data_IF_734791855976
#
_entry.id   IF_734791855976
#
_cell.length_a   1.000
_cell.length_b   1.000
_cell.length_c   1.000
_cell.angle_alpha   90.00
_cell.angle_beta   90.00
_cell.angle_gamma   90.00
#
_symmetry.space_group_name_H-M   'P 1'
#
loop_
_entity.id
_entity.type
_entity.pdbx_description
1 polymer ?
#
# COMPACT_ATOMS: atom_id res chain seq x y z
N UNK A 1 15.34 21.67 -16.97
CA UNK A 1 14.07 21.61 -17.25
C UNK A 1 13.27 22.71 -16.94
N UNK A 2 13.17 23.37 -18.03
CA UNK A 2 12.19 24.52 -18.08
C UNK A 2 10.63 24.27 -17.52
N UNK A 3 9.42 24.53 -17.12
CA UNK A 3 8.69 24.22 -17.09
C UNK A 3 7.10 23.54 -18.18
N UNK A 4 7.64 24.65 -19.01
CA UNK A 4 7.06 24.88 -20.12
C UNK A 4 7.53 23.66 -21.42
N UNK A 5 8.82 23.33 -21.09
CA UNK A 5 9.41 22.33 -21.61
C UNK A 5 8.84 20.07 -21.63
N UNK A 6 8.81 20.68 -20.13
CA UNK A 6 8.35 19.74 -19.25
C UNK A 6 7.13 19.43 -19.42
N UNK A 7 6.23 20.42 -19.38
CA UNK A 7 4.60 20.18 -19.92
C UNK A 7 3.97 19.80 -21.25
N UNK A 8 5.17 20.17 -22.32
CA UNK A 8 4.87 19.79 -23.80
C UNK A 8 5.06 18.18 -23.22
N UNK A 9 6.21 17.51 -23.17
CA UNK A 9 6.90 16.08 -23.00
C UNK A 9 5.60 15.34 -22.20
N UNK A 10 5.50 16.09 -21.23
CA UNK A 10 4.26 15.39 -20.25
C UNK A 10 2.93 15.38 -21.42
N UNK A 11 2.18 16.27 -21.95
CA UNK A 11 0.97 15.95 -22.72
C UNK A 11 1.25 15.29 -24.18
N UNK A 12 2.53 15.48 -24.69
CA UNK A 12 2.57 13.94 -25.66
C UNK A 12 2.83 12.95 -24.99
N UNK A 13 3.02 12.60 -23.86
CA UNK A 13 3.40 11.14 -23.53
C UNK A 13 1.92 10.63 -22.90
N UNK A 14 1.61 11.31 -22.37
CA UNK A 14 -0.33 11.14 -22.11
C UNK A 14 -1.12 11.07 -23.40
N UNK A 15 -0.94 11.79 -24.12
CA UNK A 15 -1.74 12.00 -25.06
C UNK A 15 -1.26 10.39 -25.51
N UNK A 16 -0.69 9.84 -25.90
CA UNK A 16 -0.58 8.74 -26.16
C UNK A 16 -1.12 7.63 -25.60
N UNK A 17 -0.48 7.72 -24.22
CA UNK A 17 -1.57 6.83 -23.39
C UNK A 17 -2.75 6.86 -22.89
N UNK A 18 -3.54 7.85 -23.13
CA UNK A 18 -4.90 8.23 -23.02
C UNK A 18 -5.83 7.46 -24.55
N UNK A 19 -4.98 7.34 -25.76
CA UNK A 19 -5.11 7.13 -26.98
C UNK A 19 -5.50 5.76 -26.63
N UNK A 20 -4.05 4.94 -25.89
CA UNK A 20 -4.46 3.39 -25.96
C UNK A 20 -5.32 2.92 -24.69
N UNK A 21 -5.36 3.56 -24.05
CA UNK A 21 -7.06 3.11 -22.59
C UNK A 21 -7.77 4.09 -22.56
N UNK A 22 -8.86 4.58 -23.49
CA UNK A 22 -9.81 4.79 -23.39
C UNK A 22 -10.50 4.44 -22.11
N UNK A 23 -11.24 5.56 -21.40
CA UNK A 23 -12.21 5.30 -20.20
C UNK A 23 -11.21 5.35 -18.89
N UNK A 24 -9.90 5.38 -18.92
CA UNK A 24 -9.02 4.70 -17.51
C UNK A 24 -8.38 5.92 -17.11
N UNK A 25 -9.51 6.55 -16.15
CA UNK A 25 -9.20 7.39 -15.74
C UNK A 25 -8.57 7.66 -14.40
N UNK A 26 -8.42 6.55 -13.51
CA UNK A 26 -7.57 6.26 -12.76
C UNK A 26 -6.21 6.26 -13.41
N UNK A 27 -5.92 5.19 -13.62
CA UNK A 27 -4.95 4.88 -14.74
C UNK A 27 -3.99 5.92 -15.05
N UNK A 28 -4.78 6.47 -16.25
CA UNK A 28 -4.35 7.93 -16.79
C UNK A 28 -3.44 9.07 -15.21
N UNK A 29 -4.51 9.20 -14.59
CA UNK A 29 -3.91 9.58 -12.88
C UNK A 29 -2.64 9.04 -12.60
N UNK A 30 -2.55 7.88 -12.38
CA UNK A 30 -1.30 7.51 -11.90
C UNK A 30 -0.45 7.89 -12.25
N UNK A 31 -0.12 6.88 -14.36
CA UNK A 31 1.08 7.71 -14.97
C UNK A 31 1.39 8.63 -15.01
N UNK A 32 0.46 10.03 -14.86
CA UNK A 32 0.57 11.18 -15.00
C UNK A 32 1.51 11.89 -13.45
N UNK A 33 0.99 11.30 -12.11
CA UNK A 33 1.39 11.37 -11.56
C UNK A 33 3.24 11.43 -11.59
N UNK A 34 3.35 9.72 -11.67
CA UNK A 34 4.34 9.18 -11.92
C UNK A 34 5.48 10.00 -13.31
N UNK A 35 4.90 9.80 -14.27
CA UNK A 35 5.75 10.72 -15.46
C UNK A 35 5.87 12.44 -14.60
N UNK A 36 5.40 12.71 -14.10
CA UNK A 36 5.99 14.18 -13.46
C UNK A 36 7.33 14.22 -13.30
N UNK A 37 7.71 12.99 -12.27
CA UNK A 37 8.82 12.91 -11.47
C UNK A 37 10.05 12.60 -12.67
N UNK A 38 9.27 11.45 -13.27
CA UNK A 38 10.47 10.83 -14.17
C UNK A 38 10.43 10.98 -15.51
N UNK A 39 9.85 12.06 -16.02
CA UNK A 39 10.45 12.29 -17.42
C UNK A 39 11.38 13.38 -17.53
N UNK A 40 11.66 14.52 -16.21
CA UNK A 40 12.79 15.22 -16.03
C UNK A 40 14.36 14.41 -16.25
N UNK A 41 14.39 13.16 -15.09
CA UNK A 41 15.17 12.46 -14.44
C UNK A 41 15.30 11.67 -15.89
N UNK A 42 14.34 11.66 -17.15
CA UNK A 42 14.75 10.45 -17.94
C UNK A 42 15.49 11.09 -19.08
N UNK A 43 15.28 12.68 -18.80
CA UNK A 43 15.98 13.49 -20.41
C UNK A 43 17.26 13.93 -19.75
N UNK A 44 17.61 13.40 -18.11
CA UNK A 44 19.42 13.71 -18.11
C UNK A 44 19.59 12.25 -18.12
N UNK A 45 18.95 11.35 -18.68
CA UNK A 45 19.45 9.96 -18.66
C UNK A 45 19.02 9.35 -20.17
N UNK A 46 19.41 9.51 -21.21
CA UNK A 46 19.06 9.48 -22.58
C UNK A 46 19.06 7.75 -22.47
N UNK A 47 19.79 6.64 -22.23
CA UNK A 47 19.87 5.40 -22.03
C UNK A 47 18.15 4.88 -21.69
N UNK A 48 17.33 5.56 -21.06
CA UNK A 48 16.10 5.09 -20.46
C UNK A 48 14.85 6.00 -21.71
N UNK A 49 15.20 6.86 -22.16
CA UNK A 49 14.67 7.37 -23.51
C UNK A 49 14.64 6.68 -24.56
N UNK A 50 16.35 6.46 -24.94
CA UNK A 50 16.32 5.71 -26.19
C UNK A 50 15.85 4.08 -26.10
N UNK A 51 15.64 3.21 -25.02
CA UNK A 51 15.42 1.99 -24.63
C UNK A 51 13.38 2.25 -24.03
N UNK A 52 12.93 3.30 -24.14
CA UNK A 52 11.61 3.69 -24.28
C UNK A 52 10.70 2.99 -23.17
N UNK A 53 11.89 3.32 -22.22
CA UNK A 53 11.48 2.02 -20.80
C UNK A 53 9.87 3.10 -20.12
N UNK A 54 9.30 4.01 -20.01
CA UNK A 54 8.21 4.71 -19.66
C UNK A 54 7.03 3.94 -20.43
N UNK A 55 7.36 4.36 -21.25
CA UNK A 55 6.16 3.54 -22.22
C UNK A 55 6.00 2.18 -22.58
N UNK A 56 6.75 1.28 -21.54
CA UNK A 56 7.11 -0.28 -21.46
C UNK A 56 6.28 -0.16 -20.37
N UNK A 57 6.68 0.76 -19.25
CA UNK A 57 6.57 0.38 -18.23
C UNK A 57 4.72 0.72 -17.92
N UNK A 58 4.51 1.51 -18.89
CA UNK A 58 2.89 1.66 -18.92
C UNK A 58 2.08 1.11 -19.76
N UNK A 59 2.55 0.11 -20.56
CA UNK A 59 1.88 -1.28 -20.91
C UNK A 59 2.21 -2.45 -19.98
N UNK A 60 0.81 -3.02 -19.87
CA UNK A 60 0.94 -4.19 -18.84
C UNK A 60 1.63 -5.63 -19.77
N UNK A 61 2.38 -6.02 -19.38
CA UNK A 61 2.68 -7.36 -19.99
C UNK A 61 1.59 -8.31 -20.20
N UNK A 62 0.75 -8.39 -19.22
CA UNK A 62 -0.41 -9.19 -19.60
C UNK A 62 -1.58 -9.29 -18.86
N UNK A 63 -3.04 -8.75 -19.43
CA UNK A 63 -4.30 -8.54 -19.06
C UNK A 63 -5.14 -9.84 -19.15
N UNK A 64 -5.35 -10.64 -17.76
CA UNK A 64 -6.19 -11.60 -18.06
C UNK A 64 -7.66 -11.41 -17.74
N UNK A 65 -8.77 -11.33 -18.25
CA UNK A 65 -10.57 -11.28 -17.96
C UNK A 65 -10.50 -12.46 -18.22
N UNK A 66 -11.99 -12.66 -17.33
CA UNK A 66 -12.22 -14.09 -17.08
C UNK A 66 -13.71 -13.87 -16.73
N UNK A 67 -14.71 -14.99 -16.56
CA UNK A 67 -15.95 -14.73 -16.17
C UNK A 67 -15.75 -16.28 -15.20
N UNK A 68 -17.04 -15.51 -13.94
CA UNK A 68 -16.93 -16.64 -12.85
C UNK A 68 -18.58 -16.62 -12.81
N UNK A 69 -18.62 -18.16 -12.49
CA UNK A 69 -20.09 -18.50 -12.49
C UNK A 69 -20.33 -19.03 -11.05
N UNK A 70 -21.10 -18.91 -10.44
CA UNK A 70 -21.28 -19.44 -9.26
C UNK A 70 -22.80 -19.35 -8.52
N UNK A 71 -22.99 -20.40 -7.33
CA UNK A 71 -24.15 -20.40 -6.90
C UNK A 71 -24.52 -19.34 -5.69
N UNK A 72 -25.57 -19.29 -5.22
CA UNK A 72 -25.39 -18.43 -4.28
C UNK A 72 -26.16 -19.25 -3.31
N UNK A 73 -26.47 -19.23 -1.79
CA UNK A 73 -27.25 -20.02 -1.32
C UNK A 73 -28.76 -20.05 -1.34
N UNK A 74 -29.23 -19.73 -2.47
CA UNK A 74 -30.71 -20.08 -2.79
C UNK A 74 -30.93 -20.64 -4.26
N UNK A 75 -29.66 -21.12 -4.29
CA UNK A 75 -28.94 -22.19 -5.75
C UNK A 75 -29.28 -20.84 -6.92
N UNK A 76 -29.27 -19.95 -6.92
CA UNK A 76 -29.11 -18.74 -8.06
C UNK A 76 -27.72 -18.64 -9.01
N UNK A 77 -28.06 -18.93 -10.31
CA UNK A 77 -26.69 -18.54 -10.86
C UNK A 77 -26.28 -17.21 -10.76
N UNK A 78 -24.83 -17.04 -10.27
CA UNK A 78 -24.33 -15.34 -10.16
C UNK A 78 -23.30 -15.50 -11.01
N UNK A 79 -22.89 -14.49 -11.36
CA UNK A 79 -21.62 -13.83 -12.74
C UNK A 79 -20.87 -12.68 -12.49
N UNK A 80 -20.19 -12.70 -11.98
CA UNK A 80 -19.05 -12.11 -11.55
C UNK A 80 -17.79 -12.09 -13.04
N UNK A 81 -17.18 -10.82 -12.79
CA UNK A 81 -15.73 -11.19 -13.44
C UNK A 81 -14.83 -10.70 -13.24
N UNK A 82 -13.70 -11.55 -13.31
CA UNK A 82 -12.35 -11.82 -12.62
C UNK A 82 -11.00 -10.80 -14.00
N UNK A 83 -10.37 -10.08 -13.08
CA UNK A 83 -9.48 -9.57 -13.96
C UNK A 83 -7.83 -10.11 -12.87
N UNK A 84 -6.97 -10.50 -13.56
CA UNK A 84 -5.35 -10.51 -13.47
C UNK A 84 -4.52 -9.26 -14.17
N UNK A 85 -4.16 -8.40 -13.52
CA UNK A 85 -3.07 -7.60 -14.53
C UNK A 85 -1.55 -7.66 -13.83
N UNK A 86 -1.22 -8.45 -14.96
CA UNK A 86 0.66 -8.74 -14.94
C UNK A 86 1.18 -7.62 -15.29
N UNK A 87 1.58 -6.97 -14.79
CA UNK A 87 2.21 -5.36 -15.27
C UNK A 87 3.84 -5.52 -16.01
N UNK A 88 4.19 -5.68 -14.63
CA UNK A 88 5.54 -5.86 -14.67
C UNK A 88 6.44 -6.84 -14.27
N UNK A 89 7.14 -8.11 -14.66
CA UNK A 89 8.28 -9.15 -14.37
C UNK A 89 9.87 -8.87 -14.21
N UNK A 90 10.25 -8.17 -14.89
CA UNK A 90 11.73 -7.73 -14.78
C UNK A 90 12.70 -7.91 -13.49
N UNK A 91 11.71 -7.28 -12.41
CA UNK A 91 12.97 -8.11 -11.23
C UNK A 91 12.15 -9.13 -10.27
N UNK A 92 11.16 -9.81 -10.96
CA UNK A 92 10.92 -10.94 -9.93
C UNK A 92 9.65 -11.37 -10.52
N UNK A 93 8.67 -12.68 -10.21
CA UNK A 93 7.38 -12.86 -10.68
C UNK A 93 6.53 -11.45 -10.01
N UNK A 94 5.44 -11.63 -11.02
CA UNK A 94 3.80 -10.44 -10.77
C UNK A 94 3.64 -10.86 -9.39
N UNK A 95 3.88 -9.82 -8.65
CA UNK A 95 3.47 -9.68 -6.79
C UNK A 95 2.30 -8.34 -6.87
N UNK A 96 1.37 -8.52 -6.14
CA UNK A 96 0.12 -7.68 -5.94
C UNK A 96 -1.28 -8.00 -5.75
N UNK A 97 -2.01 -7.48 -4.68
CA UNK A 97 -3.40 -7.81 -4.02
C UNK A 97 -4.25 -8.69 -4.79
N UNK A 98 -5.52 -9.36 -4.96
CA UNK A 98 -6.60 -9.38 -5.20
C UNK A 98 -7.52 -8.27 -4.38
N UNK A 99 -8.37 -7.68 -5.26
CA UNK A 99 -9.70 -6.78 -4.73
C UNK A 99 -11.22 -7.22 -4.96
N UNK A 100 -11.98 -7.46 -3.94
CA UNK A 100 -13.23 -7.53 -4.24
C UNK A 100 -14.10 -6.71 -3.45
N UNK A 101 -14.30 -6.32 -4.57
CA UNK A 101 -15.41 -4.80 -4.58
C UNK A 101 -16.27 -4.44 -5.72
N UNK A 102 -17.37 -3.78 -5.91
CA UNK A 102 -18.71 -3.91 -7.05
C UNK A 102 -18.13 -2.79 -7.59
N UNK A 103 -17.02 -1.79 -7.44
CA UNK A 103 -16.13 -1.15 -8.13
C UNK A 103 -15.14 -1.33 -8.68
N UNK A 104 -14.76 -2.74 -8.57
CA UNK A 104 -13.46 -3.21 -9.74
C UNK A 104 -13.84 -3.20 -11.27
N UNK A 105 -12.91 -2.68 -11.50
CA UNK A 105 -13.07 -2.21 -12.83
C UNK A 105 -10.92 -2.52 -14.01
N UNK A 106 -11.28 -2.27 -14.93
CA UNK A 106 -9.92 -3.00 -15.34
C UNK A 106 -8.68 -1.37 -15.50
N UNK A 107 -9.82 -0.02 -15.26
CA UNK A 107 -8.78 1.05 -15.38
C UNK A 107 -8.43 1.07 -13.94
N UNK A 108 -9.23 1.19 -12.84
CA UNK A 108 -8.53 0.68 -11.24
C UNK A 108 -7.49 -0.41 -10.70
N UNK A 109 -7.90 -1.42 -11.60
CA UNK A 109 -6.83 -2.94 -11.60
C UNK A 109 -5.29 -2.02 -12.45
N UNK A 110 -5.24 -1.88 -13.40
CA UNK A 110 -4.29 -1.01 -13.91
C UNK A 110 -3.52 0.10 -13.69
N UNK A 111 -4.25 0.61 -12.61
CA UNK A 111 -3.63 2.04 -11.66
C UNK A 111 -2.89 1.43 -10.96
N UNK A 112 -3.56 0.60 -10.14
CA UNK A 112 -2.81 -0.39 -8.59
C UNK A 112 -1.92 -1.40 -9.37
N UNK A 113 -2.04 -1.88 -10.04
CA UNK A 113 -0.73 -2.72 -10.60
C UNK A 113 0.18 -2.07 -11.20
N UNK A 114 0.61 -0.82 -11.84
CA UNK A 114 1.39 0.10 -12.33
C UNK A 114 1.99 0.76 -11.42
N UNK A 115 1.36 1.47 -9.61
CA UNK A 115 1.80 1.73 -8.64
C UNK A 115 2.20 0.46 -8.20
N UNK A 116 1.86 -0.78 -8.29
CA UNK A 116 2.78 -1.95 -7.31
C UNK A 116 4.14 -2.31 -8.12
N UNK A 117 3.87 -2.03 -8.95
CA UNK A 117 5.83 -2.36 -9.87
C UNK A 117 6.53 -1.23 -9.06
N UNK A 118 6.41 -0.13 -9.01
CA UNK A 118 7.37 0.92 -8.78
C UNK A 118 7.31 0.63 -6.81
N UNK A 119 6.31 0.45 -6.15
CA UNK A 119 6.63 -0.25 -4.70
C UNK A 119 7.16 -1.44 -4.42
N UNK A 120 6.57 -2.15 -5.12
CA UNK A 120 7.67 -3.62 -5.29
C UNK A 120 8.86 -3.51 -5.23
N UNK A 121 9.23 -3.03 -6.19
CA UNK A 121 10.80 -2.18 -6.48
C UNK A 121 11.76 -1.67 -5.61
N UNK A 122 11.06 -1.04 -4.78
CA UNK A 122 11.70 -0.04 -3.43
C UNK A 122 12.17 -0.86 -2.73
N UNK A 123 10.83 -2.24 -2.20
CA UNK A 123 11.62 -3.30 -1.27
C UNK A 123 12.65 -3.98 -1.44
N UNK A 124 13.26 -3.60 -2.48
CA UNK A 124 14.85 -4.58 -2.67
C UNK A 124 14.28 -5.95 -2.96
N UNK A 125 13.34 -6.42 -2.76
CA UNK A 125 13.16 -7.90 -2.93
C UNK A 125 12.83 -8.40 -4.48
N UNK A 126 12.95 -9.66 -4.29
CA UNK A 126 12.56 -10.10 -6.02
C UNK A 126 11.17 -9.95 -6.68
N UNK A 127 10.64 -8.96 -6.80
CA UNK A 127 9.01 -9.04 -6.63
C UNK A 127 8.98 -8.10 -7.92
N UNK A 128 7.98 -8.39 -8.89
CA UNK A 128 7.49 -7.56 -9.95
C UNK A 128 6.37 -6.67 -9.11
N UNK A 129 5.58 -6.31 -10.15
CA UNK A 129 4.07 -5.97 -10.41
C UNK A 129 3.02 -6.67 -11.07
N UNK A 130 1.70 -6.67 -9.73
CA UNK A 130 0.54 -7.03 -10.93
C UNK A 130 -0.67 -6.52 -9.70
N UNK A 131 -1.60 -6.61 -10.25
CA UNK A 131 -2.82 -6.44 -9.45
C UNK A 131 -3.96 -7.49 -10.33
N UNK A 132 -5.33 -7.57 -8.99
CA UNK A 132 -6.16 -8.52 -9.51
C UNK A 132 -7.38 -8.22 -8.96
N UNK A 133 -8.64 -8.60 -9.19
CA UNK A 133 -10.13 -8.49 -8.65
C UNK A 133 -11.15 -8.81 -9.05
N UNK A 134 -12.33 -8.76 -8.91
CA UNK A 134 -13.43 -9.12 -9.18
C UNK A 134 -14.41 -8.10 -9.04
N UNK A 135 -15.20 -7.44 -9.41
CA UNK A 135 -16.73 -6.82 -8.91
C UNK A 135 -17.59 -7.41 -8.09
N UNK A 136 -16.86 -8.72 -7.41
CA UNK A 136 -17.90 -9.77 -6.40
C UNK A 136 -18.10 -8.47 -5.44
N UNK A 137 -19.11 -8.11 -4.71
CA UNK A 137 -19.23 -7.96 -3.43
C UNK A 137 -19.16 -9.11 -1.78
N UNK A 138 -17.98 -9.51 -1.43
CA UNK A 138 -18.30 -10.21 -0.21
C UNK A 138 -18.81 -9.79 0.80
N UNK A 139 -19.54 -8.66 1.05
CA UNK A 139 -20.09 -8.04 2.44
C UNK A 139 -21.24 -8.41 2.17
N UNK A 140 -21.81 -9.17 3.21
CA UNK A 140 -23.29 -9.44 3.71
C UNK A 140 -23.61 -11.10 3.25
N UNK A 141 -22.95 -11.98 2.41
CA UNK A 141 -22.09 -12.78 1.97
C UNK A 141 -21.92 -14.11 2.95
N UNK A 142 -22.64 -15.49 3.25
CA UNK A 142 -21.98 -16.37 3.61
C UNK A 142 -20.55 -16.84 3.26
N UNK A 143 -19.83 -17.18 3.94
CA UNK A 143 -18.55 -18.02 3.97
C UNK A 143 -19.24 -18.81 2.78
N UNK A 144 -20.18 -20.17 2.67
CA UNK A 144 -20.37 -20.90 2.14
C UNK A 144 -20.50 -19.91 0.57
N UNK A 145 -21.12 -18.88 0.35
CA UNK A 145 -21.36 -17.75 -1.06
C UNK A 145 -19.70 -17.64 -1.27
N UNK A 146 -18.85 -17.58 -0.68
CA UNK A 146 -17.51 -16.73 -0.49
C UNK A 146 -17.03 -17.58 -0.92
N UNK A 147 -16.68 -18.72 -0.42
CA UNK A 147 -16.24 -20.14 -0.87
C UNK A 147 -16.49 -20.88 -1.98
N UNK A 148 -17.56 -20.59 -2.34
CA UNK A 148 -18.26 -21.00 -3.77
C UNK A 148 -17.50 -20.17 -4.76
N UNK A 149 -17.16 -19.03 -4.63
CA UNK A 149 -16.90 -17.67 -5.77
C UNK A 149 -15.54 -17.83 -5.79
N UNK A 150 -14.70 -18.08 -4.52
CA UNK A 150 -13.05 -18.08 -4.43
C UNK A 150 -12.94 -19.22 -5.74
N UNK A 151 -13.45 -20.44 -5.27
CA UNK A 151 -13.07 -21.83 -5.59
C UNK A 151 -13.31 -21.38 -7.65
N UNK A 152 -14.67 -20.82 -7.74
CA UNK A 152 -15.11 -20.60 -9.15
C UNK A 152 -13.76 -19.53 -9.59
N UNK A 153 -13.27 -18.39 -8.96
CA UNK A 153 -12.29 -17.45 -9.66
C UNK A 153 -11.27 -18.22 -9.30
N UNK A 154 -10.57 -19.25 -8.67
CA UNK A 154 -9.47 -19.53 -8.70
C UNK A 154 -9.16 -21.13 -9.80
N UNK A 155 -10.40 -21.61 -10.30
CA UNK A 155 -10.73 -22.58 -11.39
C UNK A 155 -9.92 -21.89 -12.68
N UNK A 156 -10.21 -20.70 -12.79
CA UNK A 156 -9.82 -19.85 -13.97
C UNK A 156 -8.19 -19.39 -13.58
N UNK A 157 -8.49 -18.84 -12.94
CA UNK A 157 -7.06 -17.79 -12.40
C UNK A 157 -5.71 -19.16 -12.27
N UNK A 158 -5.80 -20.25 -11.73
CA UNK A 158 -4.75 -21.05 -11.81
C UNK A 158 -3.91 -21.43 -13.12
N UNK A 159 -4.24 -21.49 -13.92
CA UNK A 159 -3.55 -21.00 -15.16
C UNK A 159 -2.79 -20.40 -14.90
N UNK A 160 -2.86 -19.33 -15.08
CA UNK A 160 -1.99 -17.81 -15.09
C UNK A 160 -0.47 -17.74 -13.47
N UNK A 161 -1.11 -18.45 -12.41
CA UNK A 161 -0.42 -17.89 -11.14
C UNK A 161 0.15 -19.13 -10.70
N UNK A 162 1.82 -18.74 -9.94
CA UNK A 162 2.39 -19.47 -9.44
C UNK A 162 3.57 -19.36 -8.72
N UNK A 163 4.25 -19.70 -7.93
CA UNK A 163 4.76 -19.24 -7.00
C UNK A 163 6.18 -18.61 -7.65
N UNK A 164 6.89 -19.00 -8.59
CA UNK A 164 7.62 -18.00 -9.32
C UNK A 164 7.09 -17.52 -10.77
N UNK A 165 5.78 -17.41 -11.00
CA UNK A 165 5.26 -16.69 -12.08
C UNK A 165 4.48 -15.41 -11.80
N UNK A 166 3.23 -15.55 -10.69
CA UNK A 166 2.43 -14.84 -10.27
C UNK A 166 1.82 -14.93 -9.32
N UNK A 167 2.14 -14.39 -7.59
CA UNK A 167 2.42 -14.69 -6.68
C UNK A 167 1.40 -13.13 -6.22
N UNK A 168 -0.52 -13.76 -6.01
CA UNK A 168 -1.62 -12.90 -5.33
C UNK A 168 -1.50 -12.73 -4.01
N UNK A 169 -1.87 -11.63 -2.73
CA UNK A 169 -2.09 -11.27 -2.05
C UNK A 169 -3.42 -11.03 -1.85
N UNK A 170 -3.80 -10.66 -0.26
CA UNK A 170 -5.08 -10.10 -0.20
C UNK A 170 -4.95 -8.51 -0.19
N UNK A 171 -6.37 -7.80 -0.59
CA UNK A 171 -6.35 -6.49 -0.81
C UNK A 171 -7.98 -6.10 -0.36
N UNK A 172 -8.66 -5.44 -0.37
CA UNK A 172 -10.23 -4.72 -0.02
C UNK A 172 -10.97 -5.63 -0.09
N UNK A 173 -11.80 -6.37 0.71
CA UNK A 173 -12.41 -7.55 0.48
C UNK A 173 -11.61 -8.76 0.14
N UNK A 174 -10.41 -9.00 0.49
CA UNK A 174 -10.06 -10.03 0.10
C UNK A 174 -8.76 -10.25 1.41
N UNK A 175 -9.20 -11.37 2.68
CA UNK A 175 -8.43 -11.21 3.50
C UNK A 175 -8.10 -12.71 3.92
N UNK A 176 -7.72 -13.22 5.00
CA UNK A 176 -6.97 -14.66 5.41
C UNK A 176 -8.10 -15.85 4.92
N UNK A 177 -9.42 -15.62 5.12
CA UNK A 177 -10.92 -16.41 4.22
C UNK A 177 -10.64 -16.75 3.25
N UNK A 178 -10.76 -15.35 2.28
CA UNK A 178 -10.58 -15.67 1.31
C UNK A 178 -8.80 -16.14 0.75
N UNK A 179 -7.93 -15.61 1.26
CA UNK A 179 -7.08 -16.32 0.47
C UNK A 179 -6.94 -17.62 1.08
N UNK A 180 -7.36 -18.20 2.21
CA UNK A 180 -7.82 -19.42 2.05
C UNK A 180 -8.58 -20.60 1.19
N UNK A 181 -9.62 -20.21 1.18
CA UNK A 181 -10.53 -20.60 0.05
C UNK A 181 -9.70 -20.91 -1.24
N UNK A 182 -9.04 -20.07 -1.46
CA UNK A 182 -8.23 -19.70 -3.03
C UNK A 182 -7.23 -20.45 -3.26
N UNK A 183 -6.73 -20.61 -1.71
CA UNK A 183 -5.07 -21.40 -1.80
C UNK A 183 -6.06 -23.22 -1.54
N UNK A 184 -6.93 -23.11 -1.06
CA UNK A 184 -7.04 -24.76 -0.88
C UNK A 184 -7.78 -25.17 -2.47
N UNK A 185 -8.50 -24.21 -2.88
CA UNK A 185 -8.77 -24.54 -4.60
C UNK A 185 -7.36 -24.83 -5.55
N UNK A 186 -6.67 -23.99 -5.18
CA UNK A 186 -5.54 -24.08 -6.78
C UNK A 186 -4.74 -25.56 -5.53
N UNK A 187 -4.45 -25.51 -4.43
CA UNK A 187 -3.83 -26.86 -3.94
C UNK A 187 -4.70 -28.08 -4.71
N UNK A 188 -5.85 -28.27 -4.90
CA UNK A 188 -6.70 -29.41 -5.31
C UNK A 188 -6.65 -29.64 -6.81
N UNK A 189 -6.17 -28.19 -7.65
CA UNK A 189 -6.36 -28.27 -9.37
C UNK A 189 -4.74 -28.52 -9.73
N UNK A 190 -3.72 -28.18 -9.20
CA UNK A 190 -2.29 -28.18 -9.38
C UNK A 190 -2.06 -29.13 -8.35
N UNK A 191 -2.51 -30.04 -7.57
CA UNK A 191 -2.11 -30.63 -7.10
C UNK A 191 -0.65 -30.99 -5.75
N UNK A 192 -0.36 -29.38 -5.89
CA UNK A 192 0.86 -29.01 -5.25
C UNK A 192 0.40 -27.66 -4.15
N UNK A 193 1.85 -27.99 -3.32
CA UNK A 193 1.52 -27.36 -1.95
C UNK A 193 2.54 -26.67 -2.06
N UNK A 194 2.43 -24.95 -2.64
CA UNK A 194 3.52 -24.29 -3.30
C UNK A 194 3.22 -22.58 -2.61
N UNK A 195 4.38 -21.88 -2.63
CA UNK A 195 4.00 -20.63 -2.13
C UNK A 195 3.60 -19.50 -3.10
N UNK A 196 2.16 -20.01 -3.83
CA UNK A 196 1.45 -19.36 -4.76
C UNK A 196 1.04 -17.94 -4.04
N UNK A 197 0.15 -18.00 -2.77
CA UNK A 197 -0.14 -17.26 -2.37
C UNK A 197 0.00 -16.13 -0.80
N UNK A 198 0.43 -15.07 -0.74
CA UNK A 198 0.44 -14.51 0.20
C UNK A 198 -0.46 -13.77 1.45
N UNK A 199 -0.36 -13.90 2.83
CA UNK A 199 -1.46 -13.90 3.81
C UNK A 199 -2.30 -15.23 4.14
N UNK A 200 -1.42 -16.18 3.79
CA UNK A 200 -1.87 -17.42 4.48
C UNK A 200 -2.09 -17.28 6.14
N UNK A 201 -2.51 -18.73 6.43
CA UNK A 201 -2.74 -18.79 8.07
C UNK A 201 -1.28 -19.56 7.96
N UNK A 202 -0.74 -19.26 9.28
CA UNK A 202 0.65 -19.79 9.94
C UNK A 202 0.91 -21.26 10.28
N UNK A 203 -0.12 -21.98 9.92
CA UNK A 203 -0.31 -23.29 10.21
C UNK A 203 -0.13 -24.09 8.38
N UNK A 204 -0.20 -23.24 7.57
CA UNK A 204 -0.02 -23.75 6.37
C UNK A 204 1.01 -22.54 5.72
N UNK A 205 1.85 -21.97 5.76
CA UNK A 205 2.83 -21.10 5.29
C UNK A 205 3.27 -19.75 5.61
N UNK A 206 1.67 -19.09 6.22
CA UNK A 206 1.92 -17.76 6.97
C UNK A 206 3.33 -17.45 7.40
N UNK A 207 3.39 -15.73 7.59
CA UNK A 207 4.22 -15.35 7.72
C UNK A 207 3.67 -14.43 9.20
N UNK A 208 4.68 -14.53 10.25
CA UNK A 208 4.50 -13.63 11.44
C UNK A 208 4.80 -12.25 11.11
N UNK A 209 4.07 -11.11 11.82
CA UNK A 209 4.21 -10.23 11.93
C UNK A 209 3.56 -9.07 10.25
N UNK A 210 2.69 -10.22 9.48
CA UNK A 210 2.13 -9.90 8.35
C UNK A 210 0.80 -8.88 8.73
N UNK A 211 0.04 -9.00 10.14
CA UNK A 211 -1.21 -8.03 10.49
C UNK A 211 -0.06 -6.72 10.81
N UNK A 212 0.24 -6.92 11.49
CA UNK A 212 1.60 -5.70 11.95
C UNK A 212 2.41 -5.00 11.00
N UNK A 213 2.58 -5.26 9.30
CA UNK A 213 3.58 -5.06 9.06
C UNK A 213 3.67 -3.73 8.04
N UNK A 214 2.45 -3.14 7.56
CA UNK A 214 2.04 -1.98 7.31
C UNK A 214 1.88 -0.82 8.36
N UNK A 215 1.47 -1.04 9.29
CA UNK A 215 1.87 0.37 10.66
C UNK A 215 3.16 0.08 11.08
N UNK A 216 3.81 -0.98 11.03
CA UNK A 216 5.06 -0.88 11.52
C UNK A 216 6.12 -0.37 11.11
N UNK A 217 6.01 -0.76 9.19
CA UNK A 217 6.61 -0.19 8.16
C UNK A 217 6.65 1.51 8.11
N UNK A 218 5.25 1.84 8.12
CA UNK A 218 4.97 3.38 8.39
C UNK A 218 5.84 3.91 9.11
N UNK A 219 5.70 3.47 10.40
CA UNK A 219 6.05 4.11 11.66
C UNK A 219 7.99 3.83 11.22
N UNK A 220 8.54 2.97 10.93
CA UNK A 220 10.22 2.53 10.68
C UNK A 220 10.46 4.02 9.60
N UNK A 221 9.48 4.13 8.71
CA UNK A 221 9.91 4.93 7.61
C UNK A 221 9.90 6.30 8.14
N UNK A 222 8.69 6.99 9.46
CA UNK A 222 8.96 8.37 9.87
C UNK A 222 9.95 8.15 10.45
N UNK A 223 10.49 7.12 11.38
CA UNK A 223 11.65 7.32 12.71
C UNK A 223 13.37 7.49 11.18
N UNK A 224 13.11 6.95 10.41
CA UNK A 224 14.19 7.29 9.45
C UNK A 224 14.21 8.90 9.02
N UNK A 225 13.02 9.27 8.61
CA UNK A 225 13.05 10.62 8.13
C UNK A 225 13.52 11.45 9.42
N UNK A 226 12.81 11.30 10.85
CA UNK A 226 13.10 12.10 11.62
C UNK A 226 14.53 11.72 12.06
N UNK A 227 15.15 10.83 11.97
CA UNK A 227 16.90 10.85 12.21
C UNK A 227 17.97 12.04 10.91
N UNK A 228 17.02 12.28 9.66
CA UNK A 228 17.71 13.27 8.58
C UNK A 228 17.57 14.42 9.23
N UNK A 229 16.67 14.75 10.55
CA UNK A 229 16.85 16.23 11.10
C UNK A 229 17.69 15.87 12.53
N UNK A 230 18.16 14.83 13.26
CA UNK A 230 18.39 14.46 14.88
C UNK A 230 17.58 14.43 15.58
N UNK A 231 16.29 14.16 14.89
CA UNK A 231 15.10 13.99 15.72
C UNK A 231 14.67 12.24 15.52
N UNK A 232 14.19 11.81 17.16
CA UNK A 232 13.91 10.49 17.22
C UNK A 232 11.81 10.67 17.92
N UNK A 233 10.92 9.65 18.03
CA UNK A 233 9.79 9.47 18.07
C UNK A 233 9.46 9.87 20.06
N UNK A 234 10.57 10.08 20.22
CA UNK A 234 10.80 10.12 21.97
C UNK A 234 10.00 11.53 22.34
N UNK A 235 8.91 11.30 23.43
CA UNK A 235 8.46 12.67 23.65
C UNK A 235 7.11 13.66 22.21
N UNK A 236 7.49 12.81 21.07
CA UNK A 236 6.52 13.81 20.10
C UNK A 236 5.04 13.18 20.43
N UNK A 237 4.07 14.28 19.70
CA UNK A 237 2.84 13.62 20.30
C UNK A 237 2.77 13.15 18.77
N UNK A 238 1.83 12.17 18.61
CA UNK A 238 1.51 11.70 17.42
C UNK A 238 0.20 11.29 17.30
N UNK A 239 -0.71 11.77 15.74
CA UNK A 239 -1.77 12.01 15.39
C UNK A 239 -2.20 10.56 14.78
N UNK A 240 -3.16 9.83 15.03
CA UNK A 240 -3.27 8.51 14.30
C UNK A 240 -4.97 8.57 13.48
N UNK A 241 -4.98 8.77 12.11
CA UNK A 241 -6.62 8.18 11.86
C UNK A 241 -6.52 6.73 11.42
N UNK A 242 -7.43 6.43 11.66
CA UNK A 242 -8.43 4.59 11.22
C UNK A 242 -7.90 4.25 12.80
N UNK A 243 -8.62 3.16 12.76
CA UNK A 243 -8.89 1.87 14.04
C UNK A 243 -8.59 0.46 13.13
N UNK A 244 -8.76 0.31 12.05
CA UNK A 244 -8.25 -0.88 11.87
C UNK A 244 -7.02 -0.95 12.30
N UNK A 245 -6.28 -2.52 12.11
CA UNK A 245 -4.82 -2.96 11.37
C UNK A 245 -4.17 -1.89 11.44
N UNK A 246 -3.37 -1.16 10.50
CA UNK A 246 -2.87 -0.06 10.15
C UNK A 246 -2.73 0.48 11.36
N UNK A 247 -3.81 1.43 11.79
CA UNK A 247 -3.68 2.45 12.36
C UNK A 247 -3.35 1.68 14.06
N UNK A 248 -4.06 0.55 14.45
CA UNK A 248 -3.73 -0.12 15.33
C UNK A 248 -2.32 -0.43 15.47
N UNK A 249 -1.67 -1.01 14.65
CA UNK A 249 0.08 -1.18 15.05
C UNK A 249 0.70 0.05 14.34
N UNK A 250 0.71 1.10 13.93
CA UNK A 250 1.01 2.27 14.13
C UNK A 250 1.06 2.91 15.21
N UNK A 251 0.25 2.37 15.59
CA UNK A 251 -0.40 3.15 17.10
C UNK A 251 1.15 2.46 18.09
N UNK A 252 0.70 1.10 18.25
CA UNK A 252 1.64 0.02 18.89
C UNK A 252 3.12 0.26 18.43
N UNK A 253 3.76 0.86 17.50
CA UNK A 253 5.51 0.65 17.10
C UNK A 253 5.45 2.30 17.81
N UNK A 254 4.73 3.08 17.26
CA UNK A 254 4.95 4.59 17.66
C UNK A 254 5.30 4.99 19.20
N UNK A 255 4.44 4.24 19.89
CA UNK A 255 4.27 4.14 21.10
C UNK A 255 5.34 3.45 21.53
N UNK A 256 5.60 2.44 21.43
CA UNK A 256 7.52 1.67 21.36
C UNK A 256 8.26 2.33 21.21
N UNK A 257 8.48 3.02 20.55
CA UNK A 257 9.30 4.37 20.09
C UNK A 257 9.33 5.72 21.10
N UNK A 258 8.32 5.72 21.83
CA UNK A 258 8.13 6.20 23.02
C UNK A 258 7.56 7.71 22.39
N UNK A 259 6.88 7.28 21.71
CA UNK A 259 6.19 8.58 20.88
C UNK A 259 4.73 8.80 21.83
N UNK A 260 3.85 9.83 21.91
CA UNK A 260 2.38 9.93 22.50
C UNK A 260 1.08 9.66 21.46
N UNK A 261 0.88 8.86 21.06
CA UNK A 261 -0.27 8.64 20.28
C UNK A 261 -1.69 9.23 21.15
N UNK A 262 -2.23 10.33 20.66
CA UNK A 262 -3.42 10.95 20.93
C UNK A 262 -4.73 11.21 20.31
N UNK A 263 -4.71 10.18 19.30
CA UNK A 263 -5.87 10.05 18.30
C UNK A 263 -6.11 8.70 17.84
N UNK A 264 -7.26 8.13 17.60
CA UNK A 264 -7.88 7.18 16.56
C UNK A 264 -8.85 7.77 16.06
N UNK A 265 -9.57 7.45 14.93
CA UNK A 265 -11.08 7.89 13.75
C UNK A 265 -11.29 6.17 13.52
N UNK A 266 -12.79 6.48 13.39
CA UNK A 266 -13.47 6.16 12.29
C UNK A 266 -14.63 6.82 11.52
N UNK A 267 -15.62 5.88 10.64
CA UNK A 267 -16.15 6.65 9.77
C UNK A 267 -17.41 7.91 10.73
N UNK A 268 -17.18 7.86 11.94
CA UNK A 268 -18.59 8.63 12.94
C UNK A 268 -17.23 9.85 13.46
N UNK A 269 -16.42 9.89 13.38
CA UNK A 269 -15.37 10.78 14.06
C UNK A 269 -14.07 10.00 14.62
N UNK A 270 -13.74 10.59 15.90
CA UNK A 270 -12.08 10.41 16.26
C UNK A 270 -12.05 10.39 17.54
N UNK A 271 -11.55 9.81 18.55
CA UNK A 271 -10.97 9.71 20.13
C UNK A 271 -9.60 10.54 19.85
N UNK A 272 -9.71 12.12 20.95
CA UNK A 272 -8.52 12.57 21.62
C UNK A 272 -8.81 12.32 23.05
N UNK A 273 -7.31 11.37 23.33
CA UNK A 273 -6.88 11.33 24.70
C UNK A 273 -5.47 11.91 24.92
N UNK A 274 -5.49 12.94 25.66
CA UNK A 274 -4.63 13.96 25.92
C UNK A 274 -3.60 13.12 27.26
N UNK A 275 -3.59 11.93 27.31
CA UNK A 275 -2.78 10.92 28.60
C UNK A 275 -2.10 10.33 27.09
N UNK A 276 -2.39 10.16 26.61
CA UNK A 276 -2.31 9.01 25.12
C UNK A 276 -2.49 7.49 25.60
N UNK A 277 -3.06 6.95 24.15
CA UNK A 277 -3.29 5.79 23.75
C UNK A 277 -2.16 4.73 24.23
N UNK A 278 -1.39 4.17 25.66
CA UNK A 278 -0.69 3.36 26.20
C UNK A 278 -1.20 1.99 25.55
N UNK A 279 -0.36 0.82 26.19
CA UNK A 279 -0.72 -0.40 25.47
C UNK A 279 -1.90 -1.17 26.04
N UNK A 280 -2.39 -0.78 27.26
CA UNK A 280 -4.03 -1.23 27.93
C UNK A 280 -4.62 -0.61 27.34
N UNK A 281 -4.71 0.61 26.59
CA UNK A 281 -5.75 1.53 26.26
C UNK A 281 -5.81 0.76 24.40
N UNK A 282 -4.92 0.53 23.91
CA UNK A 282 -4.74 0.10 22.88
C UNK A 282 -5.11 -1.69 22.55
N UNK A 283 -5.02 -2.13 23.71
CA UNK A 283 -5.77 -3.81 23.55
C UNK A 283 -6.92 -3.20 23.87
N UNK A 284 -7.95 -2.28 24.81
CA UNK A 284 -9.27 -2.04 24.83
C UNK A 284 -9.36 -1.48 23.29
N UNK A 285 -8.95 -1.01 22.27
CA UNK A 285 -9.37 -0.89 21.20
C UNK A 285 -9.08 -2.24 19.86
N UNK A 286 -8.12 -2.68 20.04
CA UNK A 286 -8.48 -4.07 19.83
C UNK A 286 -9.28 -5.06 19.77
N UNK A 287 -9.71 -5.07 20.89
CA UNK A 287 -10.63 -5.62 21.48
C UNK A 287 -12.00 -5.25 20.94
N UNK A 288 -12.50 -4.24 20.81
CA UNK A 288 -13.80 -3.52 20.38
C UNK A 288 -13.76 -3.46 18.88
N UNK A 289 -12.58 -3.17 18.01
CA UNK A 289 -12.55 -2.93 16.91
C UNK A 289 -12.67 -4.67 15.86
N UNK A 290 -11.94 -5.45 16.82
CA UNK A 290 -11.51 -6.58 16.28
C UNK A 290 -12.87 -7.49 16.24
N UNK A 291 -13.05 -7.92 17.64
CA UNK A 291 -13.97 -8.76 17.84
C UNK A 291 -15.39 -8.13 18.32
N UNK A 292 -15.57 -7.17 18.79
CA UNK A 292 -17.11 -6.72 18.96
C UNK A 292 -17.13 -5.75 17.89
N UNK A 293 -16.82 -5.62 17.20
CA UNK A 293 -16.80 -4.46 15.93
C UNK A 293 -17.81 -3.20 15.93
N UNK A 294 -16.96 -3.04 17.37
CA UNK A 294 -17.84 -1.70 17.80
C UNK A 294 -17.29 -0.47 17.38
N UNK A 295 -17.74 0.61 17.30
CA UNK A 295 -17.26 2.15 17.36
C UNK A 295 -16.42 2.44 17.80
N UNK A 296 -15.23 3.55 17.82
CA UNK A 296 -14.39 4.08 18.76
C UNK A 296 -14.82 4.97 19.53
N UNK A 297 -15.96 5.49 19.17
CA UNK A 297 -16.56 6.32 20.51
C UNK A 297 -16.72 6.04 22.12
N UNK A 298 -16.94 4.01 21.68
CA UNK A 298 -17.46 3.37 22.77
C UNK A 298 -15.84 3.46 23.51
N UNK A 299 -14.97 4.16 23.38
CA UNK A 299 -13.63 4.22 23.97
C UNK A 299 -14.09 5.02 24.99
N UNK A 300 -14.57 6.14 24.85
CA UNK A 300 -14.89 7.27 25.89
C UNK A 300 -15.59 6.71 26.74
N UNK A 301 -16.22 5.77 26.90
CA UNK A 301 -16.96 5.23 27.82
C UNK A 301 -16.76 4.50 29.01
N UNK A 302 -15.00 4.20 28.74
CA UNK A 302 -14.38 3.80 29.47
C UNK A 302 -13.11 4.45 29.94
N UNK A 303 -12.73 5.42 29.33
CA UNK A 303 -11.79 6.24 29.62
C UNK A 303 -12.31 7.42 29.08
N UNK A 304 -12.77 8.25 30.81
CA UNK A 304 -13.18 9.31 30.96
C UNK A 304 -12.49 11.17 30.72
N UNK A 305 -11.47 10.59 30.73
CA UNK A 305 -10.20 11.77 29.99
C UNK A 305 -10.48 11.76 28.56
N UNK A 306 -10.69 10.80 27.55
CA UNK A 306 -10.44 11.38 26.26
C UNK A 306 -11.89 11.79 25.83
N UNK A 307 -11.73 12.20 25.00
CA UNK A 307 -13.58 13.46 24.21
C UNK A 307 -13.46 12.32 22.92
N UNK A 308 -14.73 12.65 22.63
CA UNK A 308 -15.15 12.05 21.03
C UNK A 308 -15.80 13.30 20.19
N UNK A 309 -15.02 13.24 19.51
CA UNK A 309 -15.61 14.74 18.54
C UNK A 309 -16.15 13.90 17.03
N UNK A 310 -17.49 14.13 16.88
CA UNK A 310 -17.88 13.58 15.95
C UNK A 310 -18.17 14.28 14.64
N UNK A 311 -17.97 13.26 12.99
CA UNK A 311 -17.76 14.42 11.72
C UNK A 311 -16.67 15.02 11.84
N UNK A 312 -15.82 14.82 12.44
CA UNK A 312 -14.56 14.97 11.85
C UNK A 312 -13.35 14.47 11.87
N UNK A 313 -12.07 14.71 11.24
CA UNK A 313 -11.09 13.97 11.34
C UNK A 313 -9.83 14.39 11.85
N UNK A 314 -8.58 13.95 12.52
CA UNK A 314 -7.44 14.34 14.00
C UNK A 314 -7.23 15.30 13.57
N UNK A 315 -7.11 15.74 12.29
CA UNK A 315 -5.90 16.94 11.54
C UNK A 315 -5.97 18.09 12.03
N UNK A 316 -7.03 18.59 12.59
CA UNK A 316 -6.97 20.10 13.84
C UNK A 316 -6.14 19.65 14.87
N UNK A 317 -5.83 18.65 15.57
CA UNK A 317 -5.17 18.17 16.58
C UNK A 317 -3.77 18.45 16.83
N UNK A 318 -3.34 19.36 17.55
CA UNK A 318 -1.73 19.55 17.85
C UNK A 318 -0.86 18.69 17.92
N UNK A 319 -0.25 18.14 16.96
CA UNK A 319 1.11 17.04 17.18
C UNK A 319 2.67 17.57 16.55
N UNK A 320 2.99 16.58 16.54
CA UNK A 320 4.51 16.74 15.80
C UNK A 320 4.47 15.35 14.46
N UNK A 321 3.85 14.37 14.89
CA UNK A 321 3.96 13.97 13.88
C UNK A 321 2.56 13.05 13.32
N UNK A 322 2.19 13.43 11.87
CA UNK A 322 0.88 12.98 11.71
C UNK A 322 0.52 11.47 11.07
N UNK A 323 0.02 10.25 11.34
CA UNK A 323 0.50 9.01 10.60
C UNK A 323 -0.92 8.58 10.37
N UNK A 324 -1.40 9.23 9.08
CA UNK A 324 -3.04 8.96 8.14
C UNK A 324 -2.83 7.37 7.94
N UNK A 325 -3.79 6.80 8.53
CA UNK A 325 -3.63 5.11 8.45
C UNK A 325 -5.46 4.65 8.04
N UNK A 326 -6.19 5.38 7.76
CA UNK A 326 -7.51 5.41 7.69
C UNK A 326 -7.95 4.92 6.18
N UNK A 327 -7.87 6.34 4.73
CA UNK A 327 -8.59 5.60 3.99
C UNK A 327 -7.98 6.76 3.32
N UNK A 328 -8.29 6.70 1.97
CA UNK A 328 -7.88 7.21 0.52
C UNK A 328 -8.80 8.74 0.68
N UNK A 329 -7.43 9.80 0.17
CA UNK A 329 -7.94 11.20 0.09
C UNK A 329 -8.84 11.65 1.18
N UNK A 330 -8.19 10.96 2.85
CA UNK A 330 -8.68 11.82 4.08
C UNK A 330 -7.91 13.18 4.66
N UNK A 331 -6.87 13.42 3.85
CA UNK A 331 -6.57 14.84 4.03
C UNK A 331 -6.20 15.79 2.69
N UNK A 332 -7.15 16.91 2.86
CA UNK A 332 -7.07 18.05 1.63
C UNK A 332 -6.23 18.80 2.23
N UNK A 333 -6.00 20.08 1.11
CA UNK A 333 -5.11 21.37 1.48
C UNK A 333 -5.59 21.89 2.67
N UNK A 334 -7.04 21.94 3.46
CA UNK A 334 -7.05 22.66 4.44
C UNK A 334 -6.54 22.05 5.64
N UNK A 335 -7.03 21.00 5.83
CA UNK A 335 -6.60 19.46 6.86
C UNK A 335 -4.78 19.47 6.49
N UNK A 336 -4.16 20.10 5.62
CA UNK A 336 -2.88 19.71 5.42
C UNK A 336 -1.96 21.16 6.21
N UNK A 337 -2.85 22.45 5.96
CA UNK A 337 -2.82 23.30 6.34
C UNK A 337 -2.75 23.90 7.59
N UNK A 338 -4.09 22.85 8.36
CA UNK A 338 -3.92 23.03 9.86
C UNK A 338 -3.07 22.21 10.20
N UNK A 339 -2.80 21.02 9.80
CA UNK A 339 -1.48 20.30 10.43
C UNK A 339 -0.57 20.82 10.85
N UNK A 340 0.26 22.09 9.61
CA UNK A 340 1.25 22.98 9.46
C UNK A 340 0.92 23.75 10.38
N UNK A 341 -0.03 24.68 10.57
CA UNK A 341 -0.51 25.72 11.46
C UNK A 341 -0.43 25.25 13.17
N UNK A 342 -0.74 23.75 13.14
CA UNK A 342 -0.63 23.58 14.67
C UNK A 342 0.89 22.37 14.84
N UNK A 343 1.52 23.27 14.12
CA UNK A 343 3.29 22.40 14.55
C UNK A 343 3.93 20.69 13.72
N UNK A 344 2.79 20.01 13.00
CA UNK A 344 2.89 19.03 12.71
C UNK A 344 4.28 19.55 11.47
N UNK A 345 5.72 18.53 11.04
CA UNK A 345 6.52 18.57 10.60
C UNK A 345 6.86 17.50 10.01
N UNK A 346 6.38 16.33 10.67
CA UNK A 346 6.35 14.98 9.69
C UNK A 346 4.73 14.44 9.40
N UNK A 347 4.76 13.98 8.23
CA UNK A 347 3.94 12.99 7.80
C UNK A 347 4.15 11.69 6.62
N UNK A 348 3.54 10.65 7.81
CA UNK A 348 3.87 9.40 7.06
C UNK A 348 2.77 8.64 7.04
N UNK A 349 2.55 8.26 5.56
CA UNK A 349 1.44 7.46 4.83
C UNK A 349 1.26 5.95 5.29
N UNK A 350 0.31 5.63 5.59
CA UNK A 350 -0.11 4.03 5.88
C UNK A 350 -0.95 3.76 5.28
N UNK A 351 -2.04 4.77 4.94
CA UNK A 351 -3.12 4.37 3.83
C UNK A 351 -2.67 4.61 2.83
N UNK A 352 -3.15 3.84 1.61
CA UNK A 352 -3.08 4.30 0.13
C UNK A 352 -3.23 5.36 0.08
N UNK A 353 -2.85 6.18 -0.49
CA UNK A 353 -3.26 7.82 -0.96
C UNK A 353 -4.27 8.54 -0.39
N UNK A 354 -3.37 8.63 1.39
CA UNK A 354 -4.86 9.59 2.11
C UNK A 354 -4.73 10.87 1.74
N UNK A 355 -3.58 11.02 1.31
CA UNK A 355 -3.82 12.98 0.93
C UNK A 355 -3.75 13.29 -0.27
N UNK A 356 -4.48 14.16 -1.02
CA UNK A 356 -5.17 15.10 -1.80
C UNK A 356 -3.49 15.22 -2.78
N UNK A 357 -3.76 15.49 -3.72
CA UNK A 357 -2.49 16.14 -4.55
C UNK A 357 -2.37 17.84 -4.16
N UNK A 358 -3.26 18.46 -3.50
CA UNK A 358 -3.15 19.82 -3.31
C UNK A 358 -2.88 19.96 -1.87
N UNK A 359 -2.84 18.53 -1.30
CA UNK A 359 -2.32 18.85 0.28
C UNK A 359 -0.99 18.18 0.36
N UNK A 360 -0.49 17.49 -0.69
CA UNK A 360 0.87 17.09 -0.98
C UNK A 360 1.40 17.90 -1.58
N UNK A 361 1.42 19.60 -2.34
CA UNK A 361 1.68 20.30 -2.41
C UNK A 361 1.98 21.26 -1.26
N UNK A 362 0.79 21.12 -0.37
CA UNK A 362 1.77 22.47 0.43
C UNK A 362 2.32 21.54 1.95
N UNK A 363 2.54 20.17 1.76
CA UNK A 363 3.53 19.80 2.35
C UNK A 363 5.06 19.74 1.75
N UNK A 364 5.03 19.79 0.29
CA UNK A 364 6.55 20.10 -0.06
C UNK A 364 6.96 21.37 -0.65
N UNK A 365 5.82 22.81 -0.39
CA UNK A 365 6.01 23.83 -0.17
C UNK A 365 6.32 24.47 1.18
N UNK A 366 6.22 24.01 2.30
CA UNK A 366 6.60 23.82 3.92
C UNK A 366 8.05 23.06 4.15
N UNK A 367 8.31 22.66 3.30
CA UNK A 367 9.44 21.23 3.37
C UNK A 367 9.29 20.97 4.16
N UNK A 368 8.21 19.97 5.02
CA UNK A 368 8.13 19.05 6.34
C UNK A 368 8.36 17.67 5.66
N UNK A 369 8.75 16.76 6.60
CA UNK A 369 9.01 15.60 6.34
C UNK A 369 7.59 14.84 5.76
N UNK A 370 7.54 14.55 4.53
CA UNK A 370 6.45 13.71 4.38
C UNK A 370 6.59 12.45 3.64
N UNK A 371 6.45 11.19 4.13
CA UNK A 371 6.75 10.00 3.62
C UNK A 371 5.47 9.61 2.67
N UNK A 372 5.54 9.40 1.46
CA UNK A 372 4.42 9.09 0.58
C UNK A 372 3.98 7.79 0.81
N UNK A 373 2.88 7.14 0.31
CA UNK A 373 2.29 5.94 1.28
C UNK A 373 3.09 4.98 0.25
N UNK A 374 3.38 4.55 -1.47
CA UNK A 374 4.58 4.12 -1.92
C UNK A 374 5.50 3.58 -1.24
N UNK A 375 6.13 4.20 -0.48
CA UNK A 375 7.37 3.98 0.47
C UNK A 375 6.77 3.92 1.69
N UNK A 376 6.44 4.75 2.28
CA UNK A 376 6.38 4.06 4.26
C UNK A 376 5.18 3.08 4.11
N UNK A 377 4.02 2.64 2.81
CA UNK A 377 3.40 2.11 3.71
C UNK A 377 3.98 0.46 3.27
N UNK A 378 4.93 0.43 2.53
CA UNK A 378 5.41 -0.79 1.74
C UNK A 378 5.39 -1.99 2.71
N UNK A 379 5.97 -1.73 4.30
CA UNK A 379 6.24 -2.76 4.85
C UNK A 379 5.33 -4.04 4.77
N UNK A 380 3.60 -3.80 4.37
CA UNK A 380 3.11 -5.13 4.06
C UNK A 380 3.40 -5.89 2.92
N UNK A 381 3.92 -5.16 2.31
CA UNK A 381 4.51 -5.94 0.62
C UNK A 381 5.47 -6.41 0.89
N UNK A 382 6.67 -5.78 1.53
CA UNK A 382 7.58 -6.22 2.17
C UNK A 382 7.23 -7.62 3.05
N UNK A 383 6.40 -7.53 3.94
CA UNK A 383 6.45 -8.37 4.54
C UNK A 383 6.10 -10.32 3.99
N UNK A 384 4.63 -9.66 2.56
CA UNK A 384 4.60 -10.30 1.66
C UNK A 384 5.49 -11.19 0.52
N UNK A 385 6.98 -10.50 0.28
CA UNK A 385 8.12 -10.91 -0.06
C UNK A 385 8.97 -11.97 0.77
N UNK A 386 8.66 -11.41 2.06
CA UNK A 386 9.67 -12.35 3.27
C UNK A 386 8.72 -13.53 3.55
N UNK A 387 7.14 -14.05 3.12
CA UNK A 387 6.78 -14.54 3.42
C UNK A 387 6.88 -16.08 2.08
N UNK A 388 6.80 -15.12 1.44
CA UNK A 388 7.21 -15.67 -0.16
C UNK A 388 8.85 -16.62 -0.15
N UNK A 389 9.78 -15.92 0.60
CA UNK A 389 11.22 -16.55 0.77
C UNK A 389 11.21 -17.59 1.89
N UNK A 390 10.35 -17.82 3.07
CA UNK A 390 10.20 -18.25 3.61
C UNK A 390 9.41 -19.55 3.04
N UNK A 391 8.28 -19.40 2.00
CA UNK A 391 7.69 -20.57 1.42
C UNK A 391 8.61 -21.18 0.40
N UNK A 392 9.56 -20.47 -0.35
CA UNK A 392 10.49 -21.15 -1.37
C UNK A 392 11.75 -22.01 0.02
N UNK A 393 12.18 -21.54 0.85
CA UNK A 393 13.07 -22.12 1.66
C UNK A 393 12.92 -23.43 2.59
N UNK A 394 11.08 -23.50 2.66
CA UNK A 394 10.13 -24.37 3.05
C UNK A 394 10.35 -24.05 5.62
N UNK A 395 10.65 -23.00 5.33
CA UNK A 395 11.50 -22.58 6.81
C UNK A 395 10.35 -21.35 7.72
N UNK A 396 10.12 -21.21 8.46
CA UNK A 396 9.54 -20.25 9.64
C UNK A 396 10.26 -19.47 10.30
N UNK A 397 10.20 -18.09 10.22
CA UNK A 397 11.03 -16.92 10.90
C UNK A 397 10.17 -16.89 11.81
N UNK A 398 11.83 -16.58 12.95
CA UNK A 398 10.71 -16.14 14.19
C UNK A 398 10.32 -14.26 14.12
N UNK A 399 9.13 -14.03 15.13
CA UNK A 399 8.86 -12.77 15.07
C UNK A 399 9.58 -11.80 14.80
N UNK A 400 11.08 -12.20 15.80
CA UNK A 400 12.31 -10.76 15.94
C UNK A 400 12.92 -11.16 14.60
N UNK A 401 13.67 -12.03 13.69
CA UNK A 401 13.86 -12.27 13.18
C UNK A 401 13.36 -11.50 11.21
N UNK A 402 11.48 -11.51 11.48
CA UNK A 402 10.77 -11.23 10.55
C UNK A 402 10.70 -9.28 10.91
N UNK A 403 10.55 -8.79 11.95
CA UNK A 403 10.82 -7.66 12.42
C UNK A 403 11.93 -6.83 12.12
N UNK A 404 12.99 -7.61 12.19
CA UNK A 404 14.47 -7.14 11.71
C UNK A 404 14.36 -7.27 10.20
N UNK A 405 14.10 -8.18 9.74
CA UNK A 405 13.97 -7.83 8.33
C UNK A 405 13.28 -6.88 7.47
N UNK A 406 11.67 -6.76 8.11
CA UNK A 406 10.91 -6.02 7.96
C UNK A 406 11.93 -4.05 8.02
N UNK A 407 12.74 -4.07 9.13
CA UNK A 407 13.11 -3.10 9.45
C UNK A 407 14.40 -2.77 8.77
N UNK A 408 14.93 -3.43 8.67
CA UNK A 408 16.40 -3.37 7.10
C UNK A 408 15.33 -2.85 6.12
N UNK A 409 14.55 -3.82 5.77
CA UNK A 409 13.71 -3.36 4.36
C UNK A 409 13.71 -1.81 4.04
N UNK A 410 12.70 -1.45 5.14
CA UNK A 410 12.09 -0.29 5.51
C UNK A 410 13.04 1.32 5.52
N UNK A 411 14.13 1.00 6.19
CA UNK A 411 16.02 1.81 5.86
C UNK A 411 16.30 1.65 4.71
N UNK A 412 16.14 0.50 3.99
CA UNK A 412 16.93 0.64 2.52
C UNK A 412 15.78 1.30 1.44
N UNK A 413 15.00 1.19 1.78
CA UNK A 413 13.41 1.73 0.83
C UNK A 413 13.89 3.45 1.53
N UNK A 414 14.12 3.86 2.91
CA UNK A 414 14.33 5.28 2.57
C UNK A 414 15.37 6.13 2.15
N UNK A 415 16.66 5.06 2.50
CA UNK A 415 17.72 5.46 1.84
C UNK A 415 17.84 5.71 0.13
N UNK A 416 16.84 4.43 -0.34
CA UNK A 416 16.87 5.25 -1.84
C UNK A 416 15.93 6.15 -2.16
N UNK A 417 15.15 6.76 -1.54
CA UNK A 417 14.59 7.78 -1.59
C UNK A 417 15.60 9.12 -1.25
N UNK A 418 16.17 8.82 -0.51
CA UNK A 418 16.72 9.77 -0.02
C UNK A 418 18.08 10.05 -1.26
N UNK A 419 18.55 8.71 -1.92
CA UNK A 419 19.49 9.63 -2.78
C UNK A 419 18.76 9.90 -4.32
N UNK A 420 17.84 9.69 -4.45
CA UNK A 420 17.22 9.99 -5.71
C UNK A 420 15.93 11.45 -5.06
N UNK A 421 15.86 11.33 -4.33
CA UNK A 421 14.87 13.12 -3.76
C UNK A 421 15.77 14.02 -3.30
N UNK A 422 16.82 13.88 -2.70
CA UNK A 422 17.75 15.18 -2.52
C UNK A 422 18.07 16.08 -3.23
N UNK A 423 17.43 17.31 -2.99
CA UNK A 423 17.45 18.87 -3.46
C UNK A 423 18.30 18.95 -3.89
N UNK A 424 19.36 20.45 -4.52
CA UNK A 424 20.52 21.42 -4.10
C UNK A 424 20.47 21.69 -3.00
N UNK A 425 19.18 22.33 -2.73
CA UNK A 425 18.95 22.90 -1.11
C UNK A 425 19.27 21.95 0.16
N UNK A 426 19.37 20.88 -0.09
CA UNK A 426 19.67 19.83 1.04
C UNK A 426 17.93 19.47 1.60
N UNK A 427 16.74 19.82 1.32
CA UNK A 427 16.01 19.08 0.95
C UNK A 427 15.64 18.07 0.53
N UNK A 428 14.99 16.75 0.84
CA UNK A 428 14.56 15.53 0.83
C UNK A 428 13.03 15.47 0.13
N UNK A 429 13.12 15.12 -1.47
CA UNK A 429 11.72 15.33 -1.78
C UNK A 429 11.44 13.47 -1.87
N UNK A 430 11.00 13.17 -0.78
CA UNK A 430 10.40 11.54 -1.25
C UNK A 430 9.43 10.93 -1.68
N UNK A 431 8.62 11.88 -2.51
CA UNK A 431 7.79 11.53 -3.65
C UNK A 431 9.00 11.39 -4.98
N UNK A 432 9.37 12.35 -5.26
CA UNK A 432 10.49 12.35 -6.69
C UNK A 432 11.34 11.41 -6.11
N UNK A 433 11.80 10.81 -4.70
CA UNK A 433 12.62 9.33 -4.09
C UNK A 433 11.83 8.47 -4.80
N UNK A 434 10.84 8.15 -4.40
CA UNK A 434 9.68 6.94 -4.39
C UNK A 434 9.86 6.83 -5.76
N UNK A 435 9.46 7.29 -6.48
CA UNK A 435 9.42 7.22 -8.12
C UNK A 435 10.29 7.03 -8.92
N UNK A 436 11.44 7.87 -8.77
CA UNK A 436 13.00 7.40 -9.12
C UNK A 436 13.38 6.32 -8.87
N UNK A 437 13.80 6.11 -7.43
CA UNK A 437 14.21 5.35 -6.73
C UNK A 437 13.47 3.67 -7.24
N UNK A 438 11.88 3.60 -6.92
CA UNK A 438 10.89 2.74 -7.65
C UNK A 438 11.19 2.22 -8.96
N UNK A 439 11.53 3.60 -10.17
CA UNK A 439 12.13 3.18 -11.54
C UNK A 439 13.27 2.94 -11.82
N UNK A 440 14.20 3.35 -11.31
CA UNK A 440 15.43 3.17 -11.62
C UNK A 440 15.80 1.42 -12.03
N UNK A 441 15.47 0.65 -11.03
CA UNK A 441 15.87 -0.67 -10.60
C UNK A 441 15.19 -1.60 -11.65
N UNK A 442 14.06 -1.74 -12.13
CA UNK A 442 12.91 -1.69 -12.93
C UNK A 442 13.51 -1.93 -14.27
N UNK A 443 13.83 -0.43 -14.37
CA UNK A 443 14.23 -0.01 -15.84
C UNK A 443 15.50 -0.34 -16.48
N UNK A 444 17.09 -0.65 -14.69
CA UNK A 444 17.33 -1.29 -15.90
C UNK A 444 17.67 -2.74 -15.73
N UNK A 445 16.84 -3.44 -15.16
CA UNK A 445 16.56 -4.60 -15.43
C UNK A 445 16.34 -4.90 -16.74
N UNK A 446 15.18 -4.28 -16.80
CA UNK A 446 14.54 -4.06 -18.71
C UNK A 446 15.43 -4.23 -19.76
N UNK A 447 16.17 -2.76 -19.24
CA UNK A 447 17.56 -2.70 -20.41
C UNK A 447 18.29 -3.86 -20.57
N UNK A 448 18.75 -4.53 -19.01
CA UNK A 448 19.54 -6.19 -19.36
C UNK A 448 19.05 -6.92 -20.02
N UNK A 449 17.49 -6.88 -20.04
CA UNK A 449 17.05 -8.45 -20.13
C UNK A 449 16.62 -8.45 -22.10
N UNK A 450 16.64 -6.83 -22.68
CA UNK A 450 16.51 -6.38 -24.10
C UNK A 450 14.95 -6.31 -24.27
N UNK A 451 14.60 -6.53 -24.82
CA UNK A 451 13.33 -6.64 -25.72
C UNK A 451 12.51 -7.66 -25.45
N UNK A 452 11.79 -8.49 -24.44
CA UNK A 452 11.00 -9.62 -24.24
C UNK A 452 9.64 -9.03 -24.20
#
# INVERSE_FOLDING_TARGET
MNKDMLKKLLDEFMAKIIAKNPGEKEFHQAVMEVAESLIPFIEENPKYKQAKIMERMAEAERTIIFRIPWLDDKGEIQINRGFRIEMNSAIGPYKGGMRFHPTVNLGILKFLAFEQVLKNSLTTLPMGGGKGGSDFDPKGKSDNEVMRFCQSLMTELQRHIGPDTDVPAGDIGVGGREIGFMFGQYKRLRNEFTGVLTGKGLEWGGSLIRPEATGYGQVYFAEEMLKTRGLDFKGKIVTVSGSGNVAQYATQKATLLGGKVVTLSDSEGYIYDPKGIDADKLAFVMQLKNVKRGRIKEYCDKYSEASFIAGKRPWEVKCDIALPSATQNEIDANDAKALMANGCFCVSEGANMPSTPEAIEVYLEKKILYGPGKAANAGGVATSGLEMSQNSMRMSWSREEVDSKLHNIMINIHKNCVKYGTEPDGFINYVKGANIGGFVKVADAMMAQGLV
#
